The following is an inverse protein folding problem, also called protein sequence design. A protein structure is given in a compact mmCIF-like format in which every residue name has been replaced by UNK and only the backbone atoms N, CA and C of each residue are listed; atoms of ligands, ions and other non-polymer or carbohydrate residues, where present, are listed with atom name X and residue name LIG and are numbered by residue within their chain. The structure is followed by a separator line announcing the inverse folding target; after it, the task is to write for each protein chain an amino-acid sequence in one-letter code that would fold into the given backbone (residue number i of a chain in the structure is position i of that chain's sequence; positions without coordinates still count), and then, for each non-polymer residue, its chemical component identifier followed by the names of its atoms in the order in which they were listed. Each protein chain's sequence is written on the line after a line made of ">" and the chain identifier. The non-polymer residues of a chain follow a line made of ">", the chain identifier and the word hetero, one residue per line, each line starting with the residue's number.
data_IF_822094828890
#
_entry.id   IF_822094828890
#
_cell.length_a   1.000
_cell.length_b   1.000
_cell.length_c   1.000
_cell.angle_alpha   90.00
_cell.angle_beta   90.00
_cell.angle_gamma   90.00
#
_symmetry.space_group_name_H-M   'P 1'
#
loop_
_entity.id
_entity.type
_entity.pdbx_description
1 polymer ?
#
# COMPACT_ATOMS: atom_id res chain seq x y z
N UNK A 1 4.93 8.06 29.95
CA UNK A 1 5.01 8.32 28.97
C UNK A 1 4.25 7.75 27.81
N UNK A 2 2.80 8.35 27.62
CA UNK A 2 1.80 7.73 26.91
C UNK A 2 2.24 7.75 25.02
N UNK A 3 2.78 6.39 25.16
CA UNK A 3 2.82 6.66 23.60
C UNK A 3 1.87 6.55 22.87
N UNK A 4 1.54 7.72 23.00
CA UNK A 4 -0.09 7.63 21.65
C UNK A 4 0.48 8.16 20.21
N UNK A 5 0.04 7.23 19.00
CA UNK A 5 0.76 7.14 17.46
C UNK A 5 -0.91 8.11 16.92
N UNK A 6 -0.67 9.37 16.55
CA UNK A 6 -1.36 9.86 15.50
C UNK A 6 -1.88 8.74 14.41
N UNK A 7 -3.51 9.20 14.44
CA UNK A 7 -3.82 7.80 13.63
C UNK A 7 -3.22 7.95 12.12
N UNK A 8 -2.74 9.76 11.71
CA UNK A 8 -2.16 9.69 9.98
C UNK A 8 -1.07 9.44 10.18
N UNK A 9 -0.08 9.29 11.25
CA UNK A 9 1.33 8.81 10.90
C UNK A 9 1.35 7.07 11.29
N UNK A 10 0.05 6.50 11.68
CA UNK A 10 -0.34 5.07 11.82
C UNK A 10 -0.60 4.87 10.06
N UNK A 11 -1.68 5.26 9.90
CA UNK A 11 -1.74 5.00 8.62
C UNK A 11 -0.72 5.27 7.37
N UNK A 12 0.33 6.43 7.57
CA UNK A 12 1.80 6.95 6.87
C UNK A 12 2.52 5.24 6.98
N UNK A 13 2.47 4.66 8.11
CA UNK A 13 3.32 3.57 8.40
C UNK A 13 3.01 2.18 7.81
N UNK A 14 1.44 2.21 7.91
CA UNK A 14 0.46 1.37 7.25
C UNK A 14 -0.05 1.12 6.03
N UNK A 15 0.06 2.25 4.95
CA UNK A 15 -0.37 2.05 3.79
C UNK A 15 0.66 3.03 3.03
N UNK A 16 1.10 4.38 3.86
CA UNK A 16 1.81 4.68 2.65
C UNK A 16 3.50 3.96 2.67
N UNK A 17 4.06 3.90 3.49
CA UNK A 17 5.47 3.43 4.16
C UNK A 17 5.44 2.04 2.88
N UNK A 18 5.00 0.97 3.74
CA UNK A 18 4.42 -0.32 3.30
C UNK A 18 3.91 -0.66 1.81
N UNK A 19 3.46 0.65 0.99
CA UNK A 19 3.20 0.61 -0.15
C UNK A 19 4.57 0.93 -1.31
N UNK A 20 5.42 1.58 -0.78
CA UNK A 20 6.36 2.15 -1.08
C UNK A 20 7.64 0.78 -1.28
N UNK A 21 7.57 0.27 -0.20
CA UNK A 21 8.49 -0.73 0.08
C UNK A 21 8.12 -1.79 -1.44
N UNK A 22 6.85 -2.31 -1.08
CA UNK A 22 6.62 -3.08 -2.31
C UNK A 22 6.87 -2.57 -3.75
N UNK A 23 6.39 -1.72 -4.15
CA UNK A 23 6.53 -1.15 -5.14
C UNK A 23 8.56 -1.22 -5.41
N UNK A 24 9.39 -0.52 -4.06
CA UNK A 24 10.58 -0.92 -4.24
C UNK A 24 10.85 -2.10 -4.56
N UNK A 25 10.65 -3.41 -4.56
CA UNK A 25 10.99 -4.62 -4.54
C UNK A 25 10.18 -4.96 -5.83
N UNK A 26 9.37 -4.51 -6.90
CA UNK A 26 8.77 -4.55 -7.94
C UNK A 26 9.96 -4.42 -8.61
N UNK A 27 10.83 -2.91 -8.68
CA UNK A 27 11.18 -2.24 -9.32
C UNK A 27 12.80 -3.18 -8.48
N UNK A 28 13.13 -3.70 -7.73
CA UNK A 28 14.41 -4.13 -7.74
C UNK A 28 14.10 -5.81 -8.53
N UNK A 29 13.31 -6.37 -8.83
CA UNK A 29 12.78 -7.52 -9.97
C UNK A 29 13.03 -7.13 -10.91
N UNK A 30 12.99 -5.82 -11.60
CA UNK A 30 13.39 -5.35 -12.87
C UNK A 30 14.69 -5.08 -13.02
N UNK A 31 15.23 -4.81 -11.97
CA UNK A 31 17.12 -4.22 -12.49
C UNK A 31 17.75 -6.03 -12.35
N UNK A 32 18.62 -5.77 -13.38
CA UNK A 32 19.74 -6.91 -13.26
C UNK A 32 20.70 -6.56 -12.09
N UNK A 33 20.37 -6.70 -10.99
CA UNK A 33 21.38 -6.10 -9.75
C UNK A 33 22.68 -7.73 -9.61
N UNK A 34 23.43 -7.04 -9.36
CA UNK A 34 24.41 -8.30 -8.56
C UNK A 34 24.27 -8.89 -7.76
N UNK A 35 24.72 -10.39 -7.34
CA UNK A 35 24.13 -10.82 -6.53
C UNK A 35 23.63 -9.96 -4.59
N UNK A 36 24.97 -9.90 -4.46
CA UNK A 36 25.43 -9.13 -3.48
C UNK A 36 24.59 -7.68 -3.32
N UNK A 37 24.47 -6.69 -3.97
CA UNK A 37 23.95 -5.88 -3.94
C UNK A 37 21.80 -6.14 -4.12
N UNK A 38 22.13 -7.16 -4.00
CA UNK A 38 20.23 -7.81 -4.45
C UNK A 38 20.23 -8.25 -3.47
N UNK A 39 21.12 -8.80 -2.39
CA UNK A 39 21.14 -8.93 -1.01
C UNK A 39 21.11 -7.76 -0.18
N UNK A 40 21.65 -7.28 -0.49
CA UNK A 40 21.37 -5.76 0.33
C UNK A 40 20.43 -5.48 0.69
N UNK A 41 19.68 -4.97 -0.37
CA UNK A 41 18.66 -3.97 -0.74
C UNK A 41 17.46 -4.66 -0.15
N UNK A 42 17.31 -5.72 -0.25
CA UNK A 42 16.68 -6.98 -0.04
C UNK A 42 16.47 -6.87 1.99
N UNK A 43 17.40 -7.21 2.39
CA UNK A 43 17.85 -6.77 3.85
C UNK A 43 17.01 -5.53 4.29
N UNK A 44 17.09 -4.61 3.71
CA UNK A 44 17.07 -3.27 3.62
C UNK A 44 15.85 -3.04 3.93
N UNK A 45 14.54 -3.67 2.63
CA UNK A 45 13.22 -3.83 2.47
C UNK A 45 12.76 -4.74 3.60
N UNK A 46 13.61 -5.85 3.77
CA UNK A 46 12.66 -6.53 5.16
C UNK A 46 12.96 -6.39 6.34
N UNK A 47 13.57 -5.31 6.61
CA UNK A 47 13.40 -4.49 8.23
C UNK A 47 12.83 -3.21 7.69
N UNK A 48 12.56 -2.78 6.96
CA UNK A 48 11.55 -1.99 6.62
C UNK A 48 9.92 -2.70 6.94
N UNK A 49 9.72 -4.14 6.33
CA UNK A 49 8.44 -4.26 6.18
C UNK A 49 8.45 -5.17 7.56
N UNK A 50 9.25 -5.03 8.24
CA UNK A 50 9.08 -5.49 9.83
C UNK A 50 8.34 -4.12 10.61
N UNK A 51 8.28 -3.16 10.26
CA UNK A 51 8.20 -1.63 10.80
C UNK A 51 7.14 -1.66 10.66
N UNK A 52 5.76 -2.48 9.71
CA UNK A 52 4.72 -2.49 10.04
C UNK A 52 3.97 -2.91 10.42
N UNK A 53 4.56 -3.96 11.62
CA UNK A 53 4.47 -4.40 13.03
C UNK A 53 3.94 -3.63 13.94
N UNK A 54 4.94 -2.47 14.19
CA UNK A 54 5.03 -1.49 14.87
C UNK A 54 3.53 -0.73 15.51
N UNK A 55 2.88 -0.41 14.57
CA UNK A 55 1.70 0.49 14.60
C UNK A 55 0.39 -0.46 15.25
N UNK A 56 1.06 -2.40 15.07
CA UNK A 56 0.17 -2.53 15.84
C UNK A 56 0.03 -3.46 17.49
N UNK A 57 0.95 -2.64 17.73
CA UNK A 57 1.47 -2.89 19.33
C UNK A 57 1.74 -1.68 20.05
N UNK A 58 1.13 -0.41 19.66
CA UNK A 58 0.96 1.06 19.75
C UNK A 58 -0.49 1.72 19.84
N UNK A 59 -1.06 1.71 21.04
CA UNK A 59 -2.46 1.96 21.05
C UNK A 59 -2.42 3.49 20.33
N UNK A 60 -3.52 3.87 19.44
CA UNK A 60 -4.06 4.65 19.06
C UNK A 60 -4.17 5.85 19.54
N UNK A 61 -4.04 7.32 19.69
CA UNK A 61 -4.92 7.93 20.18
C UNK A 61 -5.97 8.34 20.44
N UNK A 62 -6.90 8.47 21.02
CA UNK A 62 -8.34 9.19 21.18
C UNK A 62 -8.92 8.94 20.28
N UNK A 63 -9.65 8.38 19.10
CA UNK A 63 -9.95 8.56 17.85
C UNK A 63 -10.49 9.90 17.46
N UNK A 64 -10.45 10.63 16.87
CA UNK A 64 -11.66 11.27 16.44
C UNK A 64 -12.33 10.76 15.27
N UNK A 65 -13.92 10.68 15.59
CA UNK A 65 -15.00 9.84 14.91
C UNK A 65 -14.93 10.46 13.24
N UNK A 66 -14.30 11.90 12.75
CA UNK A 66 -14.24 11.92 11.61
C UNK A 66 -13.10 11.29 10.77
N UNK A 67 -11.73 11.24 11.85
CA UNK A 67 -10.46 10.92 10.98
C UNK A 67 -11.10 8.82 10.71
N UNK A 68 -11.62 8.19 12.02
CA UNK A 68 -11.78 7.12 11.39
C UNK A 68 -13.08 6.98 10.56
N UNK A 69 -14.24 7.88 10.07
CA UNK A 69 -15.07 8.10 8.76
C UNK A 69 -14.08 7.60 7.75
N UNK A 70 -13.17 8.91 7.44
CA UNK A 70 -12.51 8.99 6.65
C UNK A 70 -11.74 8.02 5.99
N UNK A 71 -10.83 7.39 7.33
CA UNK A 71 -10.17 6.09 7.20
C UNK A 71 -11.09 5.19 6.38
N UNK A 72 -12.60 4.86 6.70
CA UNK A 72 -13.86 3.96 6.05
C UNK A 72 -14.05 4.16 5.17
N UNK A 73 -13.84 5.64 4.44
CA UNK A 73 -14.30 6.71 3.00
C UNK A 73 -13.49 5.80 2.34
N UNK A 74 -12.05 6.17 2.42
CA UNK A 74 -10.72 6.29 1.77
C UNK A 74 -10.60 4.18 1.60
N UNK A 75 -11.01 3.26 2.21
CA UNK A 75 -11.25 2.18 2.21
C UNK A 75 -12.77 1.54 1.12
N UNK A 76 -13.81 2.49 1.38
CA UNK A 76 -14.56 1.91 0.68
C UNK A 76 -14.60 2.38 -0.82
N UNK A 77 -14.05 3.43 -1.61
CA UNK A 77 -13.50 4.16 -2.94
C UNK A 77 -11.96 3.03 -3.30
N UNK A 78 -11.20 2.98 -2.37
CA UNK A 78 -10.57 1.94 -3.07
C UNK A 78 -11.28 0.79 -3.65
N UNK A 79 -12.22 -0.09 -2.51
CA UNK A 79 -12.60 -1.26 -2.86
C UNK A 79 -13.63 -1.06 -4.46
N UNK A 80 -14.17 0.34 -4.76
CA UNK A 80 -14.70 0.75 -5.93
C UNK A 80 -13.84 1.12 -7.05
N UNK A 81 -12.81 1.31 -6.84
CA UNK A 81 -11.43 1.47 -8.18
C UNK A 81 -10.74 0.15 -8.34
N UNK A 82 -10.76 -1.17 -7.18
CA UNK A 82 -9.92 -1.77 -7.38
C UNK A 82 -11.42 -2.77 -8.33
N UNK A 83 -12.53 -2.51 -8.05
CA UNK A 83 -13.57 -3.67 -8.80
C UNK A 83 -13.93 -3.11 -10.32
N UNK A 84 -13.55 -1.51 -9.96
CA UNK A 84 -13.80 -1.09 -11.76
C UNK A 84 -12.83 -1.21 -12.58
N UNK A 85 -11.25 -1.48 -11.83
CA UNK A 85 -9.89 -1.98 -12.14
C UNK A 85 -9.95 -3.47 -12.93
N UNK A 86 -10.54 -4.31 -12.14
CA UNK A 86 -10.88 -5.83 -12.56
C UNK A 86 -11.84 -5.73 -13.42
N UNK A 87 -12.97 -5.31 -13.68
CA UNK A 87 -13.66 -5.56 -14.73
C UNK A 87 -13.46 -5.09 -16.05
N UNK A 88 -12.15 -3.93 -15.84
CA UNK A 88 -11.70 -3.70 -17.21
C UNK A 88 -10.67 -3.95 -17.64
N UNK A 89 -9.93 -4.57 -16.82
CA UNK A 89 -9.15 -5.79 -17.36
C UNK A 89 -9.42 -6.81 -17.87
N UNK A 90 -10.96 -7.27 -16.77
CA UNK A 90 -11.49 -8.58 -17.77
C UNK A 90 -12.09 -8.14 -19.22
N UNK A 91 -12.60 -6.87 -19.13
CA UNK A 91 -13.08 -7.02 -20.48
C UNK A 91 -11.89 -6.68 -21.62
N UNK A 92 -10.79 -6.51 -21.15
CA UNK A 92 -9.58 -6.23 -22.30
C UNK A 92 -9.12 -7.76 -22.87
N UNK A 93 -9.56 -8.36 -21.51
CA UNK A 93 -8.45 -10.36 -21.73
C UNK A 93 -9.61 -10.84 -22.64
N UNK A 94 -10.96 -10.93 -22.39
CA UNK A 94 -11.69 -11.34 -23.25
C UNK A 94 -12.08 -11.01 -24.86
N UNK A 95 -11.03 -9.76 -25.07
CA UNK A 95 -10.49 -9.46 -26.45
C UNK A 95 -9.18 -10.01 -27.10
N UNK A 96 -8.30 -10.45 -25.96
CA UNK A 96 -7.27 -10.63 -25.81
C UNK A 96 -7.07 -12.12 -25.59
N UNK A 97 -7.16 -12.81 -26.25
CA UNK A 97 -7.02 -14.52 -25.82
C UNK A 97 -5.51 -15.26 -25.10
N UNK A 98 -4.79 -14.13 -24.75
CA UNK A 98 -3.58 -14.80 -24.58
C UNK A 98 -3.09 -13.92 -23.30
N UNK A 99 -3.68 -13.44 -22.84
CA UNK A 99 -3.12 -12.38 -21.71
C UNK A 99 -2.75 -13.54 -20.44
N UNK A 100 -1.30 -13.49 -20.42
CA UNK A 100 -0.43 -14.14 -19.54
C UNK A 100 0.33 -13.40 -18.82
N UNK A 101 0.21 -12.58 -17.51
CA UNK A 101 0.94 -12.25 -16.97
C UNK A 101 1.63 -12.46 -15.98
N UNK A 102 3.08 -12.64 -15.71
CA UNK A 102 3.83 -12.91 -14.32
C UNK A 102 3.59 -12.31 -13.06
N UNK A 103 2.59 -12.84 -12.08
CA UNK A 103 2.00 -12.72 -10.98
C UNK A 103 3.57 -11.99 -10.00
N UNK A 104 4.79 -12.30 -10.65
CA UNK A 104 6.13 -12.01 -9.65
C UNK A 104 6.24 -10.83 -9.75
N UNK A 105 6.34 -10.53 -10.97
CA UNK A 105 5.95 -8.92 -11.83
C UNK A 105 5.40 -8.26 -11.41
N UNK A 106 4.30 -8.57 -11.46
CA UNK A 106 2.64 -7.35 -11.22
C UNK A 106 2.67 -7.68 -9.54
N UNK A 107 2.50 -8.23 -8.79
CA UNK A 107 2.24 -8.79 -7.28
C UNK A 107 2.76 -7.64 -6.17
N UNK A 108 3.60 -7.09 -6.83
CA UNK A 108 4.60 -5.98 -5.62
C UNK A 108 3.93 -4.83 -5.72
N UNK A 109 3.74 -4.28 -7.62
CA UNK A 109 3.13 -2.74 -7.88
C UNK A 109 1.56 -2.90 -7.40
N UNK A 110 0.78 -4.17 -7.78
CA UNK A 110 -0.70 -4.33 -7.23
C UNK A 110 -0.78 -4.11 -5.59
N UNK A 111 0.18 -4.81 -4.81
CA UNK A 111 0.24 -4.41 -3.25
C UNK A 111 0.34 -2.85 -2.82
N UNK A 112 1.95 -2.80 -3.40
CA UNK A 112 1.98 -1.17 -3.52
C UNK A 112 1.51 -0.03 -3.46
N UNK A 113 0.88 -0.31 -5.35
CA UNK A 113 -0.07 0.90 -5.41
C UNK A 113 -2.11 0.73 -4.85
N UNK A 114 -2.15 -0.10 -4.06
CA UNK A 114 -3.25 -0.47 -3.48
C UNK A 114 -3.28 0.57 -2.50
N UNK A 115 -2.03 -0.15 -1.46
CA UNK A 115 -1.98 0.38 -0.07
C UNK A 115 -1.56 2.20 -0.24
N UNK A 116 -0.87 2.60 -1.65
CA UNK A 116 -0.68 3.92 -1.70
C UNK A 116 -2.06 5.00 -1.89
N UNK A 117 -2.65 4.46 -2.69
CA UNK A 117 -3.77 4.90 -3.15
C UNK A 117 -4.38 5.03 -1.95
N UNK A 118 -4.54 3.74 -0.82
CA UNK A 118 -5.45 4.39 0.37
C UNK A 118 -5.04 5.07 1.27
N UNK A 119 -3.52 5.36 1.24
CA UNK A 119 -2.99 6.34 1.69
C UNK A 119 -3.59 7.51 1.40
N UNK A 120 -3.26 7.87 -0.28
CA UNK A 120 -3.54 9.13 -0.67
C UNK A 120 -4.90 9.43 -0.33
N UNK A 121 -5.91 8.64 -0.17
CA UNK A 121 -7.15 8.67 -0.25
C UNK A 121 -8.04 9.30 1.53
N UNK A 122 -7.25 8.98 2.50
CA UNK A 122 -7.12 8.91 3.55
C UNK A 122 -6.47 10.27 3.76
N UNK A 123 -4.92 10.67 3.41
CA UNK A 123 -4.59 12.09 3.74
C UNK A 123 -5.38 13.05 2.77
N UNK A 124 -6.15 13.11 1.57
CA UNK A 124 -7.03 13.96 0.82
C UNK A 124 -8.31 14.29 1.67
N UNK A 125 -9.08 13.02 2.72
CA UNK A 125 -9.89 13.19 3.22
C UNK A 125 -9.88 13.76 4.72
N UNK A 126 -8.50 13.69 5.26
CA UNK A 126 -8.26 14.62 6.25
C UNK A 126 -8.11 16.08 6.11
N UNK A 127 -7.69 16.32 4.64
CA UNK A 127 -7.25 17.36 4.18
C UNK A 127 -8.53 18.24 4.02
N UNK A 128 -9.83 18.08 3.34
CA UNK A 128 -10.60 18.53 2.70
C UNK A 128 -11.92 18.36 3.93
N UNK A 129 -11.90 17.50 4.54
CA UNK A 129 -13.15 17.20 5.47
C UNK A 129 -14.18 16.80 5.22
N UNK A 130 -13.83 15.75 3.85
CA UNK A 130 -14.82 14.90 3.63
C UNK A 130 -15.10 13.78 4.01
#
# INVERSE_FOLDING_TARGET
>A
MKKEINLRTKELLESGVFGIVWIAMGLLNLFQLNFILKAIVGLILLIASISFLIPYFIKSEKEDEMSILNQRKAKSRLCDLLILGISVFTLISVYKDSWVVDLKFIMPFIIGGVNLIKYIFFVVGERFGV
#
